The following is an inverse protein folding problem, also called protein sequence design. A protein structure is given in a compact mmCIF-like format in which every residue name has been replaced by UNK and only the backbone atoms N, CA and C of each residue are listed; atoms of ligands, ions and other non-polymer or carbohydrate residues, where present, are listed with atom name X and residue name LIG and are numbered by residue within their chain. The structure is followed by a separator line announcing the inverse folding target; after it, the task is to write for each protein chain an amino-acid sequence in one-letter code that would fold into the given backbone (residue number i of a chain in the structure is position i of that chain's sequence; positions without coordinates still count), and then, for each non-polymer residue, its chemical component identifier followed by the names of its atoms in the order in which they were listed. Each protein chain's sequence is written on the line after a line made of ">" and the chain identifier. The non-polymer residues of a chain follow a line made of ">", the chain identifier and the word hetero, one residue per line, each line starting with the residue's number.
data_IF_792244833412
#
_entry.id   IF_792244833412
#
_cell.length_a   1.000
_cell.length_b   1.000
_cell.length_c   1.000
_cell.angle_alpha   90.00
_cell.angle_beta   90.00
_cell.angle_gamma   90.00
#
_symmetry.space_group_name_H-M   'P 1'
#
loop_
_entity.id
_entity.type
_entity.pdbx_description
1 polymer ?
#
# COMPACT_ATOMS: atom_id res chain seq x y z
N UNK A 1 -32.68 51.27 -31.94
CA UNK A 1 -32.78 49.91 -31.41
C UNK A 1 -32.28 49.16 -32.51
N UNK A 2 -31.14 48.46 -31.93
CA UNK A 2 -30.43 46.89 -32.11
C UNK A 2 -29.32 46.71 -30.97
N UNK A 3 -29.77 46.29 -30.24
CA UNK A 3 -28.31 45.90 -29.45
C UNK A 3 -28.03 44.37 -29.75
N UNK A 4 -26.55 44.06 -30.32
CA UNK A 4 -25.78 43.24 -30.50
C UNK A 4 -25.97 42.10 -28.94
N UNK A 5 -26.23 41.57 -28.79
CA UNK A 5 -25.67 40.55 -27.92
C UNK A 5 -24.51 39.85 -28.09
N UNK A 6 -23.50 39.50 -27.29
CA UNK A 6 -22.86 38.39 -27.83
C UNK A 6 -23.48 37.09 -27.29
N UNK A 7 -23.44 36.11 -28.16
CA UNK A 7 -23.79 34.98 -27.63
C UNK A 7 -22.46 34.39 -26.56
N UNK A 8 -22.47 34.35 -25.53
CA UNK A 8 -21.83 33.76 -24.55
C UNK A 8 -21.75 31.96 -25.39
N UNK A 9 -21.06 31.16 -26.06
CA UNK A 9 -20.69 29.71 -26.16
C UNK A 9 -20.18 29.05 -24.74
N UNK A 10 -20.92 28.62 -24.29
CA UNK A 10 -20.62 27.90 -23.00
C UNK A 10 -20.27 26.53 -22.88
N UNK A 11 -19.08 26.44 -23.18
CA UNK A 11 -18.38 24.95 -23.36
C UNK A 11 -18.23 24.23 -22.33
N UNK A 12 -18.75 23.20 -22.37
CA UNK A 12 -19.41 22.36 -21.12
C UNK A 12 -18.45 21.22 -22.26
N UNK A 13 -17.37 21.16 -21.05
CA UNK A 13 -15.92 20.29 -20.63
C UNK A 13 -17.26 19.09 -20.48
N UNK A 14 -17.28 17.74 -21.30
CA UNK A 14 -17.27 16.42 -20.95
C UNK A 14 -16.44 15.90 -20.41
N UNK A 15 -16.14 15.71 -19.57
CA UNK A 15 -15.40 14.59 -18.68
C UNK A 15 -15.81 13.44 -18.11
N UNK A 16 -15.40 12.45 -19.65
CA UNK A 16 -15.38 10.93 -19.43
C UNK A 16 -14.97 10.47 -18.29
N UNK A 17 -15.85 10.10 -17.16
CA UNK A 17 -15.55 9.58 -15.87
C UNK A 17 -14.89 7.93 -16.61
N UNK A 18 -12.98 7.85 -16.03
CA UNK A 18 -12.61 6.90 -17.34
C UNK A 18 -12.63 5.26 -15.98
N UNK A 19 -13.72 4.42 -16.10
CA UNK A 19 -14.09 3.41 -15.45
C UNK A 19 -13.01 2.40 -15.22
N UNK A 20 -12.38 2.65 -14.06
CA UNK A 20 -11.41 1.95 -13.42
C UNK A 20 -11.91 0.00 -13.99
N UNK A 21 -11.15 -0.07 -15.43
CA UNK A 21 -11.34 -1.61 -15.31
C UNK A 21 -10.99 -2.38 -13.99
N UNK A 22 -12.78 -3.20 -13.88
CA UNK A 22 -12.69 -3.92 -13.01
C UNK A 22 -11.35 -4.94 -12.34
N UNK A 23 -10.71 -4.73 -11.58
CA UNK A 23 -9.37 -5.59 -11.18
C UNK A 23 -9.38 -7.11 -11.41
N UNK A 24 -8.88 -7.56 -11.94
CA UNK A 24 -9.01 -8.85 -12.59
C UNK A 24 -8.98 -9.54 -11.60
N UNK A 25 -9.89 -10.18 -10.22
CA UNK A 25 -10.00 -11.16 -9.47
C UNK A 25 -8.87 -12.58 -9.61
N UNK A 26 -7.25 -12.43 -9.57
CA UNK A 26 -6.57 -13.49 -9.63
C UNK A 26 -6.48 -14.04 -11.32
N UNK A 27 -7.23 -13.43 -12.48
CA UNK A 27 -7.58 -14.46 -13.36
C UNK A 27 -8.52 -15.53 -13.22
N UNK A 28 -9.18 -16.37 -13.93
CA UNK A 28 -9.84 -17.89 -14.01
C UNK A 28 -9.03 -18.63 -14.46
N UNK A 29 -7.55 -18.25 -14.44
CA UNK A 29 -6.20 -19.38 -14.97
C UNK A 29 -5.77 -19.64 -13.60
N UNK A 30 -5.61 -20.67 -12.47
CA UNK A 30 -4.82 -20.25 -11.03
C UNK A 30 -3.24 -20.46 -11.49
N UNK A 31 -2.74 -21.38 -12.16
CA UNK A 31 -1.85 -21.36 -12.76
C UNK A 31 -1.20 -20.03 -13.67
N UNK A 32 -1.61 -19.36 -14.01
CA UNK A 32 -1.15 -18.26 -14.91
C UNK A 32 -1.40 -16.91 -13.84
N UNK A 33 -0.28 -15.82 -13.87
CA UNK A 33 -0.02 -14.61 -13.69
C UNK A 33 -1.16 -13.98 -14.72
N UNK A 34 -1.79 -12.79 -14.78
CA UNK A 34 -2.63 -12.34 -15.31
C UNK A 34 -1.79 -10.89 -16.07
N UNK A 35 -2.18 -11.10 -17.56
CA UNK A 35 -1.26 -10.25 -18.11
C UNK A 35 -1.41 -8.68 -17.79
N UNK A 36 -0.23 -7.85 -17.71
CA UNK A 36 -0.18 -6.79 -16.80
C UNK A 36 -0.91 -6.71 -15.77
N UNK A 37 -0.83 -7.85 -14.72
CA UNK A 37 -0.81 -7.43 -13.22
C UNK A 37 0.26 -6.82 -12.45
N UNK A 38 -0.05 -6.17 -11.96
CA UNK A 38 1.37 -5.06 -11.18
C UNK A 38 2.27 -6.17 -10.19
N UNK A 39 3.85 -5.78 -10.75
CA UNK A 39 4.89 -6.16 -10.17
C UNK A 39 5.41 -5.51 -8.77
N UNK A 40 5.61 -6.00 -7.67
CA UNK A 40 6.38 -5.17 -6.74
C UNK A 40 7.93 -5.82 -6.87
N UNK A 41 9.10 -5.15 -7.69
CA UNK A 41 10.15 -4.83 -7.85
C UNK A 41 11.09 -4.92 -6.14
N UNK A 42 10.52 -3.81 -5.88
CA UNK A 42 11.40 -3.17 -4.87
C UNK A 42 10.11 -3.19 -3.58
N UNK A 43 10.76 -3.45 -2.16
CA UNK A 43 10.12 -2.72 -0.79
C UNK A 43 10.84 -2.28 -0.11
N UNK A 44 10.29 -0.77 0.49
CA UNK A 44 11.24 0.25 0.58
C UNK A 44 11.10 0.02 2.40
N UNK A 45 11.95 -0.02 3.18
CA UNK A 45 12.04 -0.07 4.38
C UNK A 45 12.61 1.16 4.84
N UNK A 46 11.94 2.40 5.09
CA UNK A 46 12.10 3.48 5.32
C UNK A 46 12.36 3.85 7.06
N UNK A 47 12.51 5.02 7.17
CA UNK A 47 12.52 4.99 9.12
C UNK A 47 11.61 4.79 9.55
N UNK A 48 10.07 5.27 8.99
CA UNK A 48 8.37 4.48 9.88
C UNK A 48 8.94 3.57 9.56
N UNK A 49 9.12 2.58 8.50
CA UNK A 49 8.72 0.90 8.90
C UNK A 49 9.69 0.12 9.54
N UNK A 50 11.02 0.59 9.79
CA UNK A 50 11.98 0.17 10.85
C UNK A 50 11.13 0.64 12.24
N UNK A 51 10.89 1.63 12.53
CA UNK A 51 10.25 2.11 13.89
C UNK A 51 9.16 1.33 14.22
N UNK A 52 8.14 1.12 12.95
CA UNK A 52 7.32 -0.10 13.37
C UNK A 52 7.66 -1.16 13.83
N UNK A 53 8.86 -1.68 12.77
CA UNK A 53 9.24 -3.12 12.56
C UNK A 53 9.91 -3.18 13.75
N UNK A 54 10.30 -2.67 14.38
CA UNK A 54 11.44 -2.23 16.28
C UNK A 54 10.52 -2.36 16.56
N UNK A 55 9.11 -2.12 17.07
CA UNK A 55 8.20 -1.81 18.41
C UNK A 55 8.75 -2.77 19.01
N UNK A 56 9.05 -1.83 20.55
CA UNK A 56 9.27 -3.35 21.51
C UNK A 56 10.74 -3.57 21.73
N UNK A 57 11.60 -3.32 20.79
CA UNK A 57 13.21 -3.85 21.22
C UNK A 57 13.89 -2.54 21.40
N UNK A 58 14.52 -3.04 22.46
CA UNK A 58 15.72 -2.10 22.74
C UNK A 58 17.00 -2.07 22.01
N UNK A 59 17.39 -0.83 22.11
CA UNK A 59 18.91 -0.68 21.60
C UNK A 59 20.03 -1.83 22.93
N UNK A 60 21.06 -2.30 22.29
CA UNK A 60 21.82 -2.23 20.61
C UNK A 60 20.20 -3.47 19.91
N UNK A 61 20.11 -2.92 18.59
CA UNK A 61 19.58 -3.79 18.44
C UNK A 61 20.42 -5.02 17.89
N UNK A 62 20.21 -6.68 18.29
CA UNK A 62 20.44 -7.82 18.29
C UNK A 62 21.23 -7.75 16.52
N UNK A 63 22.18 -8.36 16.15
CA UNK A 63 23.00 -8.74 14.99
C UNK A 63 21.42 -9.79 14.09
N UNK A 64 20.88 -10.36 14.82
CA UNK A 64 20.05 -11.27 14.04
C UNK A 64 18.48 -10.67 13.83
N UNK A 65 18.76 -9.45 13.25
CA UNK A 65 17.58 -8.81 13.48
C UNK A 65 18.12 -7.95 11.75
N UNK A 66 18.91 -8.42 11.04
CA UNK A 66 19.84 -8.25 9.99
C UNK A 66 18.66 -8.63 8.27
N UNK A 67 18.18 -9.55 9.32
CA UNK A 67 16.57 -10.33 8.07
C UNK A 67 15.73 -9.04 7.82
N UNK A 68 15.53 -8.02 8.76
CA UNK A 68 14.54 -7.22 8.33
C UNK A 68 14.98 -6.21 6.88
N UNK A 69 16.17 -6.22 6.77
CA UNK A 69 16.78 -5.41 5.51
C UNK A 69 16.30 -6.13 4.35
N UNK A 70 16.23 -7.38 4.55
CA UNK A 70 16.42 -8.56 3.21
C UNK A 70 14.50 -8.99 3.13
N UNK A 71 13.59 -8.77 4.19
CA UNK A 71 12.65 -8.62 3.62
C UNK A 71 11.40 -8.41 3.02
N UNK A 72 10.77 -8.72 2.47
CA UNK A 72 9.86 -8.76 1.34
C UNK A 72 8.44 -7.79 2.12
N UNK A 73 7.90 -7.89 1.41
CA UNK A 73 6.35 -7.43 1.24
C UNK A 73 5.29 -8.24 1.99
N UNK A 74 5.73 -9.63 2.56
CA UNK A 74 4.53 -10.60 2.95
C UNK A 74 4.47 -10.18 4.53
N UNK A 75 3.03 -10.94 4.89
CA UNK A 75 2.69 -10.82 6.59
C UNK A 75 3.83 -11.97 7.13
N UNK A 76 4.03 -11.23 8.00
CA UNK A 76 5.31 -11.61 8.52
C UNK A 76 4.56 -11.48 10.34
N UNK A 77 4.59 -12.52 11.51
CA UNK A 77 4.03 -12.25 12.62
C UNK A 77 5.63 -11.83 13.45
N UNK A 78 6.39 -10.62 12.79
CA UNK A 78 7.44 -10.51 13.47
C UNK A 78 6.68 -8.36 13.84
N UNK A 79 6.86 -8.09 12.30
CA UNK A 79 6.45 -6.91 12.22
C UNK A 79 4.84 -6.46 11.91
N UNK A 80 3.66 -7.31 12.52
CA UNK A 80 2.66 -6.86 12.96
C UNK A 80 1.89 -7.47 14.25
N UNK A 81 0.84 -6.88 15.21
CA UNK A 81 0.73 -7.34 16.19
C UNK A 81 0.13 -8.29 15.92
N UNK A 82 0.48 -9.55 17.63
CA UNK A 82 0.18 -11.18 17.81
C UNK A 82 -1.39 -11.24 18.45
N UNK A 83 -1.02 -11.71 19.42
CA UNK A 83 -2.00 -12.02 20.63
C UNK A 83 -1.90 -10.82 21.63
N UNK A 84 -2.71 -10.55 22.21
CA UNK A 84 -2.79 -9.65 22.97
C UNK A 84 -2.34 -10.15 24.54
N UNK A 85 -2.62 -9.33 25.57
CA UNK A 85 -2.44 -9.39 27.14
C UNK A 85 -1.18 -10.27 27.37
N UNK A 86 -0.90 -11.22 28.35
CA UNK A 86 0.27 -11.95 28.31
C UNK A 86 2.03 -12.53 27.17
N UNK A 87 1.02 -12.15 25.75
CA UNK A 87 1.74 -12.65 25.07
C UNK A 87 1.85 -11.67 24.42
N UNK A 88 1.46 -10.13 24.15
CA UNK A 88 2.25 -8.97 23.53
C UNK A 88 3.41 -8.57 24.45
N UNK A 89 4.01 -9.52 24.28
CA UNK A 89 5.45 -9.12 24.86
C UNK A 89 6.47 -7.86 24.13
N UNK A 90 6.46 -7.52 23.10
CA UNK A 90 6.36 -6.53 22.24
C UNK A 90 5.42 -5.16 22.55
N UNK A 91 4.19 -5.31 23.37
CA UNK A 91 3.80 -4.03 23.64
C UNK A 91 3.59 -3.39 22.44
N UNK A 92 2.35 -4.26 21.11
CA UNK A 92 2.10 -3.90 19.77
C UNK A 92 0.59 -3.26 20.37
N UNK A 93 -0.25 -3.61 21.40
CA UNK A 93 -1.28 -3.21 21.35
C UNK A 93 -2.07 -2.02 22.49
N UNK A 94 -0.59 -1.04 23.03
CA UNK A 94 -0.74 -0.20 23.70
C UNK A 94 -1.30 1.00 22.96
#
# INVERSE_FOLDING_TARGET
>A
MRFFLPVCSVILLLTTPMASADYPIAGIKPSLRPSGAPVVEWVQHNKTWYEHALTGVQRPYPRSLYFLDNQGDWYTPFNRPGMRGPYDIRGWHR
#
